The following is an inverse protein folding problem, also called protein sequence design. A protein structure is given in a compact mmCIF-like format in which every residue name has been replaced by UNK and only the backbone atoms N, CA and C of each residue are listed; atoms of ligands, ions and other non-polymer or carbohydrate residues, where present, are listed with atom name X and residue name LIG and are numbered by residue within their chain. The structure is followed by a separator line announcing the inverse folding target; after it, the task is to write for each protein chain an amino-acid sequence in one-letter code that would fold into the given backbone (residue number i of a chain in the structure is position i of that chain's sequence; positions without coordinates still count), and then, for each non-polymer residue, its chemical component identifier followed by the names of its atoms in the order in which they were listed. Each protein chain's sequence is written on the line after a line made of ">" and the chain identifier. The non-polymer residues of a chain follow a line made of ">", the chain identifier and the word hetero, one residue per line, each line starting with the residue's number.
data_IF_908198871680
#
_entry.id   IF_908198871680
#
_cell.length_a   1.000
_cell.length_b   1.000
_cell.length_c   1.000
_cell.angle_alpha   90.00
_cell.angle_beta   90.00
_cell.angle_gamma   90.00
#
_symmetry.space_group_name_H-M   'P 1'
#
loop_
_entity.id
_entity.type
_entity.pdbx_description
1 polymer ?
#
# COMPACT_ATOMS: atom_id res chain seq x y z
N UNK A 1 -16.05 10.88 -6.41
CA UNK A 1 -16.52 11.91 -5.65
C UNK A 1 -15.73 10.62 -4.75
N UNK A 2 -15.10 10.98 -3.60
CA UNK A 2 -14.26 10.32 -2.37
C UNK A 2 -15.53 9.89 -1.40
N UNK A 3 -15.38 8.72 -1.44
CA UNK A 3 -17.00 8.39 0.01
C UNK A 3 -16.97 9.60 0.39
N UNK A 4 -18.13 9.37 1.38
CA UNK A 4 -19.18 10.32 2.40
C UNK A 4 -18.05 10.53 3.72
N UNK A 5 -17.49 9.17 3.68
CA UNK A 5 -16.46 8.63 4.90
C UNK A 5 -14.88 8.62 4.67
N UNK A 6 -14.99 9.69 4.85
CA UNK A 6 -12.85 9.56 4.86
C UNK A 6 -12.12 8.80 5.57
N UNK A 7 -12.52 7.74 4.69
CA UNK A 7 -11.65 6.11 5.39
C UNK A 7 -10.84 5.65 3.72
N UNK A 8 -9.55 5.27 4.24
CA UNK A 8 -8.62 4.42 3.51
C UNK A 8 -8.46 3.39 3.84
N UNK A 9 -8.49 2.20 2.62
CA UNK A 9 -8.08 0.99 2.66
C UNK A 9 -6.97 0.58 2.74
N UNK A 10 -6.11 0.21 3.53
CA UNK A 10 -4.41 -0.48 3.69
C UNK A 10 -4.38 -1.59 3.38
N UNK A 11 -4.09 -2.36 2.37
CA UNK A 11 -3.19 -3.81 1.98
C UNK A 11 -1.68 -3.94 1.97
N UNK A 12 -1.38 -4.88 2.28
CA UNK A 12 0.13 -5.22 2.25
C UNK A 12 0.34 -6.73 1.55
N UNK A 13 0.74 -6.49 0.72
CA UNK A 13 1.45 -8.16 0.18
C UNK A 13 3.06 -8.59 0.63
N UNK A 14 3.02 -9.73 0.85
CA UNK A 14 4.33 -10.63 1.59
C UNK A 14 5.23 -11.16 -0.02
N UNK A 15 5.80 -11.94 0.72
CA UNK A 15 7.04 -12.50 0.23
C UNK A 15 6.45 -14.12 0.27
N UNK A 16 7.23 -14.90 -0.61
CA UNK A 16 6.32 -16.27 -0.46
C UNK A 16 6.99 -17.18 0.82
N UNK A 17 8.03 -16.40 1.19
CA UNK A 17 8.88 -17.68 2.10
C UNK A 17 8.18 -16.78 3.87
N UNK A 18 7.52 -17.67 4.83
CA UNK A 18 7.37 -17.68 5.79
C UNK A 18 8.40 -16.65 6.22
N UNK A 19 10.14 -17.12 6.48
CA UNK A 19 10.65 -16.93 7.10
C UNK A 19 10.67 -15.26 6.94
N UNK A 20 10.81 -14.75 5.55
CA UNK A 20 11.02 -13.40 5.26
C UNK A 20 9.95 -12.26 6.26
N UNK A 21 8.73 -13.06 5.68
CA UNK A 21 7.81 -12.37 5.88
C UNK A 21 7.77 -12.09 7.77
N UNK A 22 8.24 -13.23 8.41
CA UNK A 22 8.42 -12.92 9.77
C UNK A 22 9.23 -12.03 10.20
N UNK A 23 10.43 -12.01 9.42
CA UNK A 23 11.34 -11.22 9.65
C UNK A 23 11.20 -9.66 9.52
N UNK A 24 10.65 -9.28 8.38
CA UNK A 24 10.50 -7.87 8.17
C UNK A 24 8.76 -7.32 8.52
N UNK A 25 8.33 -8.14 9.28
CA UNK A 25 7.33 -7.92 9.59
C UNK A 25 7.11 -6.69 10.69
N UNK A 26 7.99 -6.88 12.07
CA UNK A 26 7.96 -4.97 12.74
C UNK A 26 8.18 -4.02 11.84
N UNK A 27 8.93 -4.09 10.73
CA UNK A 27 9.11 -3.08 9.42
C UNK A 27 7.65 -2.86 8.94
N UNK A 28 7.18 -3.59 8.41
CA UNK A 28 6.22 -3.00 8.14
C UNK A 28 5.13 -2.50 8.74
N UNK A 29 4.71 -3.15 10.23
CA UNK A 29 4.22 -2.43 10.92
C UNK A 29 4.80 -0.85 11.61
N UNK A 30 5.98 -0.72 11.46
CA UNK A 30 6.22 0.52 11.85
C UNK A 30 5.99 1.83 10.93
N UNK A 31 5.94 1.16 9.90
CA UNK A 31 5.81 1.66 8.33
C UNK A 31 4.27 1.85 8.70
N UNK A 32 3.55 1.18 8.48
CA UNK A 32 1.68 1.35 8.90
C UNK A 32 1.30 1.84 9.55
N UNK A 33 1.92 1.82 11.02
CA UNK A 33 1.92 3.11 12.06
C UNK A 33 2.34 4.49 11.82
N UNK A 34 3.43 4.87 10.45
CA UNK A 34 3.51 5.90 10.57
C UNK A 34 2.87 6.61 9.15
N UNK A 35 2.68 5.63 8.45
CA UNK A 35 1.19 5.99 7.50
C UNK A 35 0.25 6.30 8.05
N UNK A 36 -0.35 5.43 8.94
CA UNK A 36 -1.58 5.75 9.29
C UNK A 36 -1.82 7.18 10.58
N UNK A 37 -0.44 7.34 11.18
CA UNK A 37 -0.18 8.73 11.53
C UNK A 37 -0.57 9.79 10.32
N UNK A 38 -0.02 10.12 9.57
CA UNK A 38 0.05 10.71 8.35
C UNK A 38 -1.08 11.08 7.55
N UNK A 39 -1.97 9.97 7.82
CA UNK A 39 -3.47 10.04 7.40
C UNK A 39 -4.45 11.38 8.41
N UNK A 40 -4.07 10.55 10.11
CA UNK A 40 -5.09 11.00 10.80
C UNK A 40 -4.44 12.55 11.26
N UNK A 41 -3.18 12.84 10.96
CA UNK A 41 -2.89 14.15 10.77
C UNK A 41 -3.82 14.73 9.40
N UNK A 42 -4.40 14.59 8.52
CA UNK A 42 -5.00 14.71 7.50
C UNK A 42 -6.68 14.41 7.26
N UNK A 43 -7.18 14.29 8.99
CA UNK A 43 -8.21 13.40 9.05
C UNK A 43 -8.90 12.54 8.08
N UNK A 44 -8.39 11.26 7.77
CA UNK A 44 -8.06 10.39 7.51
C UNK A 44 -8.57 9.35 8.19
N UNK A 45 -9.28 8.15 8.12
CA UNK A 45 -8.63 6.72 9.28
C UNK A 45 -8.41 5.65 8.47
N UNK A 46 -7.35 5.22 8.45
CA UNK A 46 -6.52 4.33 7.73
C UNK A 46 -7.52 3.08 8.73
N UNK A 47 -8.01 2.11 7.60
CA UNK A 47 -8.71 0.56 7.75
C UNK A 47 -7.86 -0.05 7.39
N UNK A 48 -6.84 -0.83 7.88
CA UNK A 48 -6.35 -2.31 7.38
C UNK A 48 -7.17 -3.63 7.06
N UNK A 49 -7.24 -3.51 5.57
CA UNK A 49 -7.90 -4.81 5.40
C UNK A 49 -7.80 -6.13 5.52
N UNK A 50 -7.23 -6.38 6.56
CA UNK A 50 -6.71 -7.82 6.80
C UNK A 50 -5.78 -7.55 7.86
N UNK A 51 -5.89 -8.82 9.09
CA UNK A 51 -5.45 -9.06 10.52
C UNK A 51 -4.12 -9.72 10.16
N UNK A 52 -3.61 -9.19 11.70
CA UNK A 52 -2.29 -10.14 11.68
C UNK A 52 -2.72 -11.52 12.66
N UNK A 53 -2.06 -12.41 11.77
CA UNK A 53 -1.89 -13.71 12.12
C UNK A 53 -0.88 -14.36 12.99
N UNK A 54 -1.41 -14.81 14.53
CA UNK A 54 -0.54 -15.08 15.42
C UNK A 54 0.27 -16.63 15.27
N UNK A 55 -0.50 -17.58 14.08
CA UNK A 55 -0.02 -18.79 13.81
C UNK A 55 1.05 -18.30 12.89
N UNK A 56 1.21 -17.58 11.80
CA UNK A 56 2.13 -17.31 11.02
C UNK A 56 3.43 -15.93 11.01
N UNK A 57 2.72 -15.63 12.51
CA UNK A 57 3.10 -14.29 12.97
C UNK A 57 3.89 -13.58 12.14
N UNK A 58 2.88 -12.68 10.85
CA UNK A 58 2.84 -11.71 10.29
C UNK A 58 1.41 -11.42 9.97
N UNK A 59 1.06 -10.16 9.89
CA UNK A 59 0.16 -9.51 8.84
C UNK A 59 0.10 -9.26 7.36
N UNK A 60 0.81 -9.82 6.51
CA UNK A 60 1.21 -9.50 4.76
C UNK A 60 -0.01 -10.96 4.42
N UNK A 61 -0.97 -10.25 3.37
CA UNK A 61 -1.33 -11.01 2.35
C UNK A 61 0.20 -12.03 1.28
N UNK A 62 -0.83 -13.27 1.52
CA UNK A 62 0.52 -14.37 1.24
C UNK A 62 0.04 -15.50 0.22
N UNK A 63 -1.10 -15.47 -0.11
CA UNK A 63 -1.89 -15.76 -1.50
C UNK A 63 -2.56 -15.31 -2.39
N UNK A 64 -2.79 -15.57 -3.54
CA UNK A 64 -3.95 -15.26 -4.53
C UNK A 64 -5.10 -15.31 -4.01
N UNK A 65 -5.48 -16.44 -3.42
CA UNK A 65 -6.76 -16.68 -3.05
C UNK A 65 -7.18 -15.63 -1.79
N UNK A 66 -6.20 -15.56 -0.79
CA UNK A 66 -6.15 -14.58 0.41
C UNK A 66 -6.78 -12.97 -0.20
N UNK A 67 -5.77 -12.58 -0.71
CA UNK A 67 -6.03 -10.95 -1.17
C UNK A 67 -7.27 -11.34 -2.04
N UNK A 68 -8.10 -12.05 -2.96
CA UNK A 68 -9.00 -12.06 -3.45
C UNK A 68 -9.99 -12.32 -2.46
N UNK A 69 -10.16 -12.61 -1.04
CA UNK A 69 -11.36 -12.45 -0.14
C UNK A 69 -10.93 -11.18 0.59
N UNK A 70 -9.69 -10.83 0.92
CA UNK A 70 -9.28 -9.49 0.96
C UNK A 70 -10.07 -8.29 0.10
N UNK A 71 -9.86 -7.99 -1.04
CA UNK A 71 -10.39 -7.14 -2.23
C UNK A 71 -12.09 -7.40 -2.37
N UNK A 72 -12.83 -8.31 -1.72
CA UNK A 72 -14.48 -8.83 -1.52
C UNK A 72 -14.54 -7.53 -0.84
N UNK A 73 -13.93 -7.38 0.51
CA UNK A 73 -15.08 -6.72 1.58
C UNK A 73 -14.03 -5.02 1.66
N UNK A 74 -13.48 -5.08 0.87
CA UNK A 74 -13.10 -3.93 -0.05
C UNK A 74 -14.57 -2.78 -0.82
N UNK A 75 -14.75 -2.10 -0.34
CA UNK A 75 -15.49 -1.02 -1.15
C UNK A 75 -14.89 -0.49 -2.80
N UNK A 76 -15.34 -1.36 -3.70
CA UNK A 76 -15.11 -1.21 -5.23
C UNK A 76 -14.64 0.42 -5.48
N UNK A 77 -14.71 1.49 -5.31
CA UNK A 77 -14.73 2.71 -5.38
C UNK A 77 -13.66 3.17 -3.80
N UNK A 78 -13.61 2.73 -3.20
CA UNK A 78 -12.80 2.96 -1.95
C UNK A 78 -11.34 3.65 -1.98
N UNK A 79 -10.44 4.32 -1.73
CA UNK A 79 -8.95 4.77 -1.39
C UNK A 79 -8.55 3.37 -0.96
N UNK A 80 -7.77 3.04 -1.84
CA UNK A 80 -6.77 1.85 -1.48
C UNK A 80 -5.55 2.37 -1.52
N UNK A 81 -4.23 1.80 -0.34
CA UNK A 81 -3.56 1.99 -0.41
C UNK A 81 -2.54 0.54 -0.37
N UNK A 82 -1.97 0.52 -0.85
CA UNK A 82 -0.60 -0.90 -1.36
C UNK A 82 0.65 -0.23 -0.28
N UNK A 83 0.99 -0.87 0.76
CA UNK A 83 2.16 -0.61 1.76
C UNK A 83 2.91 -1.64 1.70
N UNK A 84 4.50 -1.37 1.19
CA UNK A 84 4.98 -2.30 1.25
C UNK A 84 6.18 -2.03 1.70
N UNK A 85 6.89 -2.67 2.58
CA UNK A 85 8.09 -2.35 3.52
C UNK A 85 8.76 -3.70 3.00
N UNK A 86 8.86 -4.36 2.30
CA UNK A 86 9.56 -5.91 2.19
C UNK A 86 9.38 -6.04 0.53
N UNK A 87 10.29 -7.01 0.13
CA UNK A 87 9.61 -7.66 -1.06
C UNK A 87 8.54 -8.74 -1.34
N UNK A 88 7.81 -8.46 -2.36
CA UNK A 88 6.54 -8.60 -2.40
C UNK A 88 6.57 -9.89 -3.60
N UNK A 89 5.72 -10.52 -3.87
CA UNK A 89 5.15 -10.97 -4.83
C UNK A 89 3.50 -10.79 -5.54
N UNK A 90 3.24 -9.69 -6.58
CA UNK A 90 2.55 -9.23 -6.78
C UNK A 90 1.25 -9.99 -7.26
N UNK A 91 0.90 -10.99 -7.55
CA UNK A 91 0.39 -12.09 -8.12
C UNK A 91 -0.85 -12.05 -6.60
N UNK A 92 -0.47 -11.90 -5.61
CA UNK A 92 -1.34 -11.68 -4.44
C UNK A 92 -2.65 -10.74 -4.35
N UNK A 93 -2.08 -9.45 -5.03
CA UNK A 93 -3.09 -8.29 -4.89
C UNK A 93 -2.92 -8.05 -6.05
N UNK A 94 -2.79 -8.17 -6.95
CA UNK A 94 -3.03 -7.83 -8.73
C UNK A 94 -4.15 -8.01 -9.07
N UNK A 95 -5.12 -9.26 -8.62
CA UNK A 95 -5.82 -10.00 -9.03
C UNK A 95 -7.36 -8.80 -8.80
N UNK A 96 -6.94 -8.08 -7.01
CA UNK A 96 -8.33 -7.57 -6.44
C UNK A 96 -8.29 -5.82 -6.99
N UNK A 97 -6.62 -5.41 -7.10
CA UNK A 97 -6.61 -4.27 -7.82
C UNK A 97 -7.47 -4.34 -9.22
N UNK A 98 -6.90 -5.29 -9.80
CA UNK A 98 -7.14 -4.61 -11.65
C UNK A 98 -8.66 -4.69 -11.96
N UNK A 99 -9.56 -5.03 -10.85
CA UNK A 99 -11.01 -4.85 -10.61
C UNK A 99 -11.15 -3.53 -9.74
N UNK A 100 -10.77 -3.55 -9.20
CA UNK A 100 -10.86 -1.73 -8.31
C UNK A 100 -11.15 -0.66 -9.19
N UNK A 101 -11.94 0.03 -8.47
CA UNK A 101 -12.22 1.50 -9.39
C UNK A 101 -12.32 2.93 -8.52
N UNK A 102 -11.76 2.60 -7.75
CA UNK A 102 -10.85 3.63 -6.33
C UNK A 102 -9.81 3.75 -6.69
N UNK A 103 -9.47 5.36 -6.34
CA UNK A 103 -7.88 5.19 -6.63
C UNK A 103 -6.89 4.52 -5.94
N UNK A 104 -6.04 4.06 -6.27
CA UNK A 104 -4.26 3.25 -5.66
C UNK A 104 -3.79 4.02 -5.27
N UNK A 105 -3.31 4.06 -4.69
CA UNK A 105 -1.92 4.40 -3.72
C UNK A 105 -0.82 3.38 -3.64
N UNK A 106 0.42 3.38 -3.90
CA UNK A 106 1.22 2.34 -3.81
C UNK A 106 2.24 2.97 -2.80
N UNK A 107 2.76 2.76 -1.82
CA UNK A 107 3.81 3.80 -0.60
C UNK A 107 4.59 2.74 -0.10
N UNK A 108 5.86 3.04 -0.20
CA UNK A 108 6.89 2.22 0.37
C UNK A 108 8.30 2.83 1.18
N UNK A 109 8.93 2.07 2.01
CA UNK A 109 9.80 3.04 2.89
C UNK A 109 10.92 3.16 2.26
N UNK A 110 12.11 3.87 2.14
CA UNK A 110 12.92 3.98 1.37
C UNK A 110 14.32 3.68 2.66
N UNK A 111 14.74 2.39 2.44
CA UNK A 111 15.55 1.75 3.20
C UNK A 111 16.73 1.05 2.58
N UNK A 112 17.62 0.85 2.73
CA UNK A 112 18.86 0.18 2.54
C UNK A 112 18.84 -1.27 3.43
N UNK A 113 18.22 -1.35 4.35
CA UNK A 113 18.13 -2.66 4.70
C UNK A 113 16.78 -3.71 4.56
N UNK A 114 15.56 -3.55 4.14
CA UNK A 114 14.22 -3.46 3.67
C UNK A 114 13.86 -3.43 2.50
N UNK A 115 13.74 -3.97 1.90
CA UNK A 115 13.47 -3.95 0.25
C UNK A 115 12.35 -3.62 -0.23
N UNK A 116 11.18 -2.91 0.38
CA UNK A 116 9.86 -2.13 -0.06
C UNK A 116 9.86 -1.53 -0.98
N UNK A 117 10.90 -0.52 -1.35
CA UNK A 117 11.06 0.33 -2.28
C UNK A 117 10.51 -0.75 -3.38
N UNK A 118 11.65 -2.08 -3.46
CA UNK A 118 12.18 -2.89 -4.91
C UNK A 118 10.36 -3.32 -4.99
N UNK A 119 10.49 -4.06 -4.00
CA UNK A 119 9.04 -4.94 -3.84
C UNK A 119 7.36 -3.57 -4.45
N UNK A 120 7.34 -2.72 -3.77
CA UNK A 120 6.61 -1.60 -4.49
C UNK A 120 6.66 -1.34 -6.18
N UNK A 121 8.17 -1.07 -6.72
CA UNK A 121 8.30 -0.84 -7.80
C UNK A 121 7.91 -2.45 -8.81
N UNK A 122 7.91 -3.23 -8.55
CA UNK A 122 7.76 -4.63 -9.00
C UNK A 122 6.26 -4.69 -9.03
N UNK A 123 5.26 -4.36 -8.07
CA UNK A 123 3.75 -4.38 -8.47
C UNK A 123 3.95 -3.35 -9.63
N UNK A 124 4.25 -1.74 -9.33
CA UNK A 124 4.14 -0.74 -9.84
C UNK A 124 3.84 -1.24 -12.10
N UNK A 125 5.15 -2.17 -11.98
CA UNK A 125 5.33 -2.64 -13.76
C UNK A 125 4.12 -3.64 -13.48
N UNK A 126 3.95 -4.66 -12.69
CA UNK A 126 2.39 -5.23 -13.08
C UNK A 126 0.97 -4.74 -13.65
N UNK A 127 0.74 -3.63 -12.60
CA UNK A 127 -0.34 -2.44 -12.78
C UNK A 127 -0.34 -1.92 -14.18
N UNK A 128 0.92 -1.45 -14.23
CA UNK A 128 1.18 -0.80 -15.62
C UNK A 128 0.77 -1.63 -16.94
N UNK A 129 1.42 -3.01 -16.48
CA UNK A 129 0.94 -3.97 -17.98
C UNK A 129 -0.29 -4.36 -17.85
N UNK A 130 -1.09 -4.09 -16.53
CA UNK A 130 -2.22 -4.57 -16.74
C UNK A 130 -2.92 -2.97 -17.16
N UNK A 131 -2.58 -1.95 -17.59
CA UNK A 131 -3.74 -1.07 -18.06
C UNK A 131 -4.17 -0.06 -15.94
N UNK A 132 -4.08 -0.45 -14.99
CA UNK A 132 -4.24 -0.04 -14.16
C UNK A 132 -3.62 1.27 -13.49
N UNK A 133 -4.70 2.20 -13.38
CA UNK A 133 -4.06 3.63 -13.42
C UNK A 133 -3.43 3.30 -11.84
N UNK A 134 -2.55 3.90 -11.01
CA UNK A 134 -2.16 3.72 -9.43
C UNK A 134 -1.46 5.29 -9.28
N UNK A 135 -0.82 5.85 -8.08
CA UNK A 135 -0.15 6.64 -8.18
C UNK A 135 0.82 5.85 -7.29
N UNK A 136 2.23 6.80 -7.27
CA UNK A 136 3.42 6.00 -6.49
C UNK A 136 4.16 7.01 -5.39
N UNK A 137 4.55 6.79 -4.00
CA UNK A 137 5.47 7.94 -3.44
C UNK A 137 6.15 6.54 -2.38
N UNK A 138 7.48 7.39 -2.14
CA UNK A 138 8.34 6.67 -1.25
C UNK A 138 8.55 7.70 -0.39
N UNK A 139 9.19 6.86 1.49
CA UNK A 139 9.50 8.11 2.21
C UNK A 139 10.85 7.25 3.39
N UNK A 140 11.46 8.20 3.83
CA UNK A 140 12.25 7.18 4.70
C UNK A 140 11.66 7.16 6.30
N UNK A 141 11.18 8.16 6.56
CA UNK A 141 10.21 8.66 7.63
C UNK A 141 9.14 8.91 8.06
N UNK A 142 8.26 9.53 6.31
CA UNK A 142 6.93 9.99 6.28
C UNK A 142 6.64 11.30 6.56
N UNK A 143 7.62 11.89 6.98
CA UNK A 143 7.63 13.16 7.30
C UNK A 143 7.88 14.41 6.60
N UNK A 144 8.56 14.24 5.35
CA UNK A 144 9.33 14.79 4.26
C UNK A 144 7.94 15.58 4.09
N UNK A 145 8.52 16.48 3.23
CA UNK A 145 7.81 17.77 2.60
C UNK A 145 7.26 16.90 1.39
N UNK A 146 8.20 15.98 0.56
CA UNK A 146 7.63 15.64 -0.78
C UNK A 146 6.51 14.52 -0.29
N UNK A 147 7.15 13.61 0.33
CA UNK A 147 5.73 12.62 0.87
C UNK A 147 4.46 13.44 1.65
N UNK A 148 4.72 14.42 2.23
CA UNK A 148 3.52 15.20 2.96
C UNK A 148 2.51 15.84 2.09
N UNK A 149 3.28 16.15 1.22
CA UNK A 149 2.55 17.27 -0.27
C UNK A 149 1.92 15.83 -1.47
N UNK A 150 2.29 15.38 -1.26
CA UNK A 150 1.88 14.10 -2.24
C UNK A 150 0.63 13.40 -1.43
N UNK A 151 1.02 12.80 -0.63
CA UNK A 151 -0.45 12.77 0.40
C UNK A 151 -1.29 13.30 0.24
N UNK A 152 -1.40 14.38 0.67
CA UNK A 152 -2.51 15.90 0.32
C UNK A 152 -3.12 16.07 -1.17
N UNK A 153 -2.08 15.94 -2.15
CA UNK A 153 -2.63 16.00 -3.11
C UNK A 153 -3.71 14.71 -3.33
N UNK A 154 -3.19 13.78 -3.22
CA UNK A 154 -3.99 11.79 -3.35
C UNK A 154 -4.88 11.89 -3.00
N UNK A 155 -5.01 12.45 -1.45
CA UNK A 155 -6.16 12.25 -0.50
C UNK A 155 -7.77 13.27 -1.69
N UNK A 156 -6.88 14.38 -1.86
CA UNK A 156 -7.89 15.13 -2.45
C UNK A 156 -8.55 15.38 -4.15
N UNK A 157 -7.39 14.53 -4.83
CA UNK A 157 -7.31 14.17 -6.41
C UNK A 157 -7.75 12.60 -6.52
N UNK A 158 -7.39 11.98 -5.63
CA UNK A 158 -7.05 10.35 -5.88
C UNK A 158 -5.39 10.23 -6.41
N UNK A 159 -4.75 11.32 -7.39
CA UNK A 159 -3.62 11.28 -8.09
C UNK A 159 -2.74 12.02 -7.60
N UNK A 160 -1.11 11.52 -7.82
CA UNK A 160 0.03 12.61 -7.53
C UNK A 160 0.76 12.67 -8.84
N UNK A 161 0.89 14.35 -8.99
CA UNK A 161 1.89 14.55 -10.29
C UNK A 161 2.92 14.87 -9.64
N UNK A 162 3.90 13.94 -10.55
CA UNK A 162 5.14 14.17 -10.26
C UNK A 162 5.86 15.19 -10.84
N UNK A 163 7.11 16.13 -11.15
CA UNK A 163 7.61 16.74 -11.87
C UNK A 163 8.68 15.98 -12.54
N UNK A 164 8.34 16.17 -13.82
CA UNK A 164 9.27 15.07 -14.24
C UNK A 164 10.45 15.75 -15.67
N UNK A 165 10.70 17.34 -15.16
CA UNK A 165 11.44 18.29 -15.53
C UNK A 165 13.06 17.64 -15.46
N UNK A 166 13.51 17.38 -16.25
CA UNK A 166 15.11 17.52 -16.16
C UNK A 166 16.21 18.33 -16.72
#
# INVERSE_FOLDING_TARGET
>A
MVSDNKVVYLVASGDLRLSANQTCWAAQEDMEQRLTNAFADLGWTVKRAHNYDPDVKHGFINSQRMGMDVFKNIPKTAPVVVAESVWQYSHHVLAGLRFHRGPILTVANWSGQWPGLVGMLNLNGSLTKMGVKYSSIWSEDFTDEYFLKSIRQWIKEGTITHDTSH
#
